data_IF_511790871134
#
_entry.id   IF_511790871134
#
_cell.length_a   1.000
_cell.length_b   1.000
_cell.length_c   1.000
_cell.angle_alpha   90.00
_cell.angle_beta   90.00
_cell.angle_gamma   90.00
#
_symmetry.space_group_name_H-M   'P 1'
#
loop_
_entity.id
_entity.type
_entity.pdbx_description
1 polymer ?
#
# COMPACT_ATOMS: atom_id res chain seq x y z
N UNK A 1 0.37 -11.47 -7.98
CA UNK A 1 -0.72 -10.24 -7.58
C UNK A 1 -1.62 -10.71 -6.48
N UNK A 2 -1.54 -11.37 -6.12
CA UNK A 2 -2.62 -11.37 -4.74
C UNK A 2 -2.93 -10.44 -3.89
N UNK A 3 -1.49 -10.56 -3.03
CA UNK A 3 -1.08 -9.53 -2.08
C UNK A 3 -1.04 -8.13 -2.45
N UNK A 4 -0.70 -8.05 -3.72
CA UNK A 4 -0.89 -6.66 -4.41
C UNK A 4 -2.18 -6.11 -4.56
N UNK A 5 -3.08 -7.08 -4.84
CA UNK A 5 -4.96 -6.99 -4.97
C UNK A 5 -5.34 -6.76 -3.73
N UNK A 6 -4.56 -7.52 -2.81
CA UNK A 6 -5.36 -7.34 -1.05
C UNK A 6 -5.36 -6.18 -0.99
N UNK A 7 -3.85 -5.63 -0.79
CA UNK A 7 -3.84 -4.53 -0.29
C UNK A 7 -4.06 -3.57 -1.23
N UNK A 8 -4.15 -3.20 -2.34
CA UNK A 8 -5.17 -1.86 -3.31
C UNK A 8 -6.44 -1.93 -3.66
N UNK A 9 -7.20 -3.17 -3.11
CA UNK A 9 -8.64 -3.57 -2.58
C UNK A 9 -8.85 -3.08 -1.47
N UNK A 10 -7.72 -3.08 -0.49
CA UNK A 10 -7.77 -3.39 1.06
C UNK A 10 -8.88 -4.86 1.53
N UNK A 11 -8.42 -5.62 1.14
CA UNK A 11 -9.63 -7.10 0.96
C UNK A 11 -8.99 -7.87 2.62
N UNK A 12 -10.20 -8.05 3.34
CA UNK A 12 -10.09 -8.72 4.60
C UNK A 12 -10.40 -10.33 4.31
N UNK A 13 -9.82 -10.90 5.05
CA UNK A 13 -10.02 -12.59 5.24
C UNK A 13 -8.80 -13.48 4.40
N UNK A 14 -8.88 -14.14 3.55
CA UNK A 14 -8.07 -14.92 3.45
C UNK A 14 -8.26 -15.68 2.10
N UNK A 15 -7.15 -16.19 1.20
CA UNK A 15 -7.78 -16.89 0.05
C UNK A 15 -6.59 -17.95 -0.30
N UNK A 16 -7.47 -19.25 -0.98
CA UNK A 16 -6.23 -20.39 -1.40
C UNK A 16 -5.38 -19.68 -2.87
N UNK A 17 -3.55 -19.99 -2.75
CA UNK A 17 -3.12 -19.45 -3.94
C UNK A 17 -2.80 -21.42 -4.29
N UNK A 18 -2.18 -21.35 -4.92
CA UNK A 18 -1.22 -22.46 -5.81
C UNK A 18 -0.27 -22.41 -5.99
N UNK A 19 0.80 -23.25 -4.60
CA UNK A 19 2.34 -23.05 -4.93
C UNK A 19 2.49 -24.45 -6.16
N UNK A 20 3.84 -24.32 -6.22
CA UNK A 20 4.82 -24.63 -7.23
C UNK A 20 4.57 -25.88 -7.27
N UNK A 21 3.77 -26.74 -6.51
CA UNK A 21 3.44 -28.22 -6.51
C UNK A 21 2.45 -28.56 -6.93
N UNK A 22 1.38 -27.57 -7.05
CA UNK A 22 0.28 -27.38 -7.63
C UNK A 22 -0.56 -27.51 -6.60
N UNK A 23 -0.51 -27.20 -5.18
CA UNK A 23 -0.94 -27.57 -3.75
C UNK A 23 -1.67 -26.12 -3.60
N UNK A 24 -2.96 -26.61 -2.85
CA UNK A 24 -3.45 -25.33 -2.45
C UNK A 24 -2.82 -24.87 -1.49
N UNK A 25 -3.10 -23.55 -0.58
CA UNK A 25 -1.73 -23.08 0.29
C UNK A 25 -2.92 -21.80 0.64
N UNK A 26 -3.33 -21.58 1.90
CA UNK A 26 -4.12 -20.02 2.42
C UNK A 26 -3.02 -18.99 2.55
N UNK A 27 -3.23 -17.77 1.91
CA UNK A 27 -2.60 -16.56 2.37
C UNK A 27 -3.99 -15.60 2.88
N UNK A 28 -3.12 -14.76 3.80
CA UNK A 28 -4.32 -13.56 4.44
C UNK A 28 -3.92 -12.37 3.45
N UNK A 29 -4.73 -12.03 2.79
CA UNK A 29 -4.91 -10.43 2.36
C UNK A 29 -4.23 -9.56 3.03
N UNK A 30 -4.77 -8.85 3.97
CA UNK A 30 -4.31 -8.40 5.10
C UNK A 30 -2.18 -8.28 5.87
N UNK A 31 -1.83 -9.19 5.14
CA UNK A 31 -0.74 -10.00 5.99
C UNK A 31 0.46 -9.31 5.59
N UNK A 32 1.89 -8.85 6.21
CA UNK A 32 2.65 -7.78 5.34
C UNK A 32 3.97 -7.95 5.69
N UNK A 33 4.91 -7.64 4.39
CA UNK A 33 6.21 -8.43 4.33
C UNK A 33 6.61 -6.68 3.69
N UNK A 34 7.47 -6.65 4.83
CA UNK A 34 7.86 -4.99 4.61
C UNK A 34 9.07 -4.78 3.25
N UNK A 35 9.65 -5.98 2.63
CA UNK A 35 10.93 -6.12 1.61
C UNK A 35 10.22 -6.02 0.26
N UNK A 36 8.76 -6.83 0.21
CA UNK A 36 8.20 -7.48 -0.56
C UNK A 36 6.81 -6.02 -1.09
N UNK A 37 6.46 -5.13 -0.01
CA UNK A 37 5.54 -4.06 -0.04
C UNK A 37 6.79 -2.69 -0.73
N UNK A 38 8.08 -2.70 -0.32
CA UNK A 38 8.61 -1.48 -0.88
C UNK A 38 9.20 -1.79 -2.35
N UNK A 39 9.16 -3.19 -2.60
CA UNK A 39 9.62 -3.66 -3.71
C UNK A 39 8.45 -3.13 -4.99
N UNK A 40 7.18 -3.55 -4.56
CA UNK A 40 6.01 -3.80 -5.64
C UNK A 40 5.10 -2.34 -5.96
N UNK A 41 5.60 -1.57 -4.66
CA UNK A 41 5.32 -0.09 -4.70
C UNK A 41 6.35 0.98 -5.91
N UNK A 42 8.05 0.30 -5.05
CA UNK A 42 8.89 1.00 -6.87
C UNK A 42 8.26 0.31 -7.93
N UNK A 43 8.40 -1.21 -8.15
CA UNK A 43 8.34 -1.54 -9.24
C UNK A 43 6.42 -0.81 -10.15
N UNK A 44 5.78 -0.12 -9.16
CA UNK A 44 4.39 0.07 -9.74
C UNK A 44 4.95 1.15 -10.00
N UNK A 45 5.68 2.26 -9.42
CA UNK A 45 5.92 3.45 -9.95
C UNK A 45 6.56 3.50 -10.95
N UNK A 46 7.25 3.07 -10.98
CA UNK A 46 8.45 2.46 -12.10
C UNK A 46 7.44 2.64 -13.67
N UNK A 47 6.43 1.52 -13.38
CA UNK A 47 5.47 1.29 -14.91
C UNK A 47 4.23 1.84 -15.13
N UNK A 48 4.21 3.20 -13.83
CA UNK A 48 3.69 4.45 -13.97
C UNK A 48 4.72 5.05 -14.94
N UNK A 49 5.30 5.78 -14.88
CA UNK A 49 6.21 7.01 -14.67
C UNK A 49 6.32 6.38 -16.80
N UNK A 50 6.72 5.23 -16.62
CA UNK A 50 6.89 4.71 -18.18
C UNK A 50 5.47 4.62 -19.23
N UNK A 51 4.29 5.21 -18.25
CA UNK A 51 3.17 4.48 -19.04
C UNK A 51 2.35 5.83 -19.45
N UNK A 52 1.34 5.84 -20.44
CA UNK A 52 0.84 7.05 -20.76
C UNK A 52 -0.06 7.58 -19.97
N UNK A 53 -0.61 7.40 -18.75
CA UNK A 53 -1.52 7.59 -17.81
C UNK A 53 -1.02 8.50 -16.62
N UNK A 54 0.59 8.06 -16.85
CA UNK A 54 1.85 9.01 -16.10
C UNK A 54 2.26 10.31 -16.99
N UNK A 55 2.09 10.44 -18.17
CA UNK A 55 2.50 11.20 -19.22
C UNK A 55 2.35 12.77 -18.55
N UNK A 56 0.95 13.09 -18.08
CA UNK A 56 0.80 14.49 -17.60
C UNK A 56 1.95 15.08 -16.25
N UNK A 57 2.37 13.74 -15.89
CA UNK A 57 3.45 14.44 -14.59
C UNK A 57 5.08 14.35 -14.77
N UNK A 58 5.27 14.27 -16.20
CA UNK A 58 6.41 14.16 -16.74
C UNK A 58 7.91 15.64 -16.33
N UNK A 59 6.73 16.59 -16.12
CA UNK A 59 7.67 18.06 -15.47
C UNK A 59 7.96 17.70 -13.86
N UNK A 60 7.23 16.26 -13.49
CA UNK A 60 7.42 16.16 -12.19
C UNK A 60 8.92 15.40 -12.16
N UNK A 61 9.33 14.55 -12.90
CA UNK A 61 9.94 13.35 -13.11
C UNK A 61 11.61 13.45 -12.41
N UNK A 62 11.83 14.60 -12.09
CA UNK A 62 12.78 14.49 -10.85
C UNK A 62 12.46 14.51 -9.49
N UNK A 63 11.54 14.80 -9.10
CA UNK A 63 11.33 15.01 -8.27
C UNK A 63 10.61 13.23 -7.92
N UNK A 64 10.24 12.49 -8.49
CA UNK A 64 9.19 11.04 -8.76
C UNK A 64 10.27 10.16 -8.61
N UNK A 65 11.50 10.91 -9.48
CA UNK A 65 12.92 9.59 -9.74
C UNK A 65 13.48 9.78 -7.99
N UNK A 66 13.73 11.16 -7.54
CA UNK A 66 14.21 11.45 -6.52
C UNK A 66 13.34 10.17 -4.96
N UNK A 67 12.10 10.47 -5.29
CA UNK A 67 11.45 9.37 -4.53
C UNK A 67 11.23 8.25 -4.51
N UNK A 68 11.46 7.67 -5.66
CA UNK A 68 11.41 6.27 -6.43
C UNK A 68 13.33 5.52 -5.99
N UNK A 69 14.20 6.53 -5.74
CA UNK A 69 15.59 5.87 -5.04
C UNK A 69 15.67 6.15 -3.50
N UNK A 70 14.47 7.03 -2.96
CA UNK A 70 14.45 6.25 -1.58
C UNK A 70 13.86 5.31 -0.95
N UNK A 71 13.06 4.63 -2.19
CA UNK A 71 12.55 3.25 -2.00
C UNK A 71 13.02 2.02 -2.14
N UNK A 72 13.86 2.56 -3.56
CA UNK A 72 16.11 1.66 -3.77
C UNK A 72 16.57 1.24 -2.25
N UNK A 73 16.83 2.54 -1.56
CA UNK A 73 17.39 2.61 -0.68
C UNK A 73 16.60 1.85 0.65
N UNK A 74 16.12 2.24 0.65
CA UNK A 74 15.12 1.77 2.02
C UNK A 74 14.70 0.15 2.31
N UNK A 75 14.15 -0.09 0.25
CA UNK A 75 14.23 -2.10 0.01
C UNK A 75 15.72 -2.56 0.49
N UNK A 76 16.95 -1.39 -0.19
CA UNK A 76 18.53 -2.53 0.28
C UNK A 76 18.26 -2.19 1.63
N UNK A 77 18.35 -1.10 2.53
CA UNK A 77 17.99 -1.21 3.67
C UNK A 77 17.40 -2.37 4.57
N UNK A 78 16.11 -2.67 4.31
CA UNK A 78 15.66 -3.74 5.13
C UNK A 78 15.83 -5.07 4.67
N UNK A 79 16.93 -5.60 3.52
CA UNK A 79 17.08 -6.73 3.32
C UNK A 79 18.20 -7.08 4.38
N UNK A 80 19.25 -6.35 4.79
CA UNK A 80 19.98 -6.10 6.35
C UNK A 80 19.48 -6.73 7.56
N UNK A 81 17.74 -6.75 8.11
CA UNK A 81 17.48 -6.52 8.84
C UNK A 81 17.40 -8.55 9.11
N UNK A 82 17.26 -9.31 8.08
CA UNK A 82 17.88 -10.91 8.09
C UNK A 82 19.38 -11.01 9.06
N UNK A 83 20.06 -10.20 9.30
CA UNK A 83 21.05 -10.51 9.97
C UNK A 83 21.73 -9.56 10.73
N UNK A 84 20.70 -9.08 11.94
CA UNK A 84 20.60 -8.41 12.53
C UNK A 84 21.69 -8.72 13.61
N UNK A 85 22.14 -10.22 14.16
CA UNK A 85 23.64 -10.44 14.85
C UNK A 85 24.19 -9.78 14.35
N UNK A 86 24.70 -9.67 13.02
CA UNK A 86 26.01 -9.60 12.67
C UNK A 86 25.90 -8.27 11.55
N UNK A 87 24.86 -7.68 12.22
CA UNK A 87 24.97 -5.86 11.84
C UNK A 87 25.73 -5.42 11.32
N UNK A 88 26.82 -5.62 12.12
CA UNK A 88 27.69 -4.73 12.40
C UNK A 88 28.64 -4.98 11.62
N UNK A 89 28.75 -5.66 10.85
CA UNK A 89 29.65 -6.86 9.46
C UNK A 89 29.53 -6.12 8.46
N UNK A 90 27.88 -4.87 8.26
CA UNK A 90 27.65 -4.88 6.93
C UNK A 90 27.32 -2.95 7.23
N UNK A 91 27.96 -2.73 8.71
CA UNK A 91 28.04 -1.29 8.67
C UNK A 91 28.83 -0.55 7.26
N UNK A 92 29.46 -0.49 6.76
CA UNK A 92 30.21 -0.18 5.69
C UNK A 92 29.17 0.13 4.33
N UNK A 93 28.83 -1.08 4.37
CA UNK A 93 27.79 -1.08 3.13
C UNK A 93 26.29 -0.24 3.34
N UNK A 94 25.64 -0.29 4.52
CA UNK A 94 24.88 0.65 5.35
C UNK A 94 24.99 1.84 5.34
N UNK A 95 26.39 2.30 5.20
CA UNK A 95 26.46 3.49 5.65
C UNK A 95 26.50 4.34 4.07
N UNK A 96 27.45 3.52 2.96
CA UNK A 96 27.17 3.92 1.90
C UNK A 96 25.83 4.47 1.31
N UNK A 97 24.78 3.26 1.49
CA UNK A 97 23.62 3.37 1.09
C UNK A 97 22.80 4.72 1.84
N UNK A 98 22.68 5.58 3.16
CA UNK A 98 22.66 6.08 3.23
C UNK A 98 23.16 7.59 3.48
N UNK A 99 24.71 7.41 3.17
CA UNK A 99 25.43 8.65 2.69
C UNK A 99 25.12 9.30 1.02
N UNK A 100 25.08 10.40 1.15
CA UNK A 100 25.06 11.22 -0.10
C UNK A 100 23.15 11.21 -0.25
N UNK A 101 22.16 10.91 0.64
CA UNK A 101 21.00 11.00 0.22
C UNK A 101 20.46 12.00 1.46
N UNK A 102 19.69 13.10 0.52
CA UNK A 102 19.15 14.45 0.92
C UNK A 102 17.73 13.84 1.06
N UNK A 103 16.88 12.79 0.36
CA UNK A 103 15.59 12.19 0.67
C UNK A 103 15.66 10.65 1.13
N UNK A 104 15.56 10.22 2.51
CA UNK A 104 15.22 8.80 2.94
C UNK A 104 14.02 8.62 3.18
N UNK A 105 13.58 7.17 3.34
CA UNK A 105 12.42 6.49 3.73
C UNK A 105 13.08 5.36 4.20
N UNK A 106 12.89 5.45 5.44
CA UNK A 106 13.07 3.81 6.01
C UNK A 106 11.51 3.61 7.08
N UNK A 107 11.00 2.13 6.44
CA UNK A 107 9.79 1.87 7.66
C UNK A 107 11.01 1.17 8.81
N UNK A 108 10.01 1.55 10.46
CA UNK A 108 10.32 0.71 11.47
C UNK A 108 9.54 0.35 12.16
N UNK A 109 9.67 -1.13 12.60
CA UNK A 109 9.11 -1.97 12.99
C UNK A 109 8.92 -1.87 14.85
N UNK A 110 7.63 -1.80 15.40
CA UNK A 110 7.18 -1.84 16.58
C UNK A 110 6.13 -2.87 16.99
N UNK A 111 6.34 -3.51 18.36
CA UNK A 111 5.16 -3.92 18.68
C UNK A 111 4.31 -4.63 17.57
N UNK A 112 4.93 -5.24 16.84
CA UNK A 112 3.96 -5.35 15.49
C UNK A 112 2.99 -5.09 14.89
N UNK A 113 4.10 -3.89 14.59
CA UNK A 113 3.35 -2.70 13.19
C UNK A 113 4.79 -1.97 12.87
N UNK A 114 4.74 -1.66 11.32
CA UNK A 114 5.77 -1.22 11.12
C UNK A 114 4.85 0.94 10.57
N UNK A 115 5.51 1.74 11.33
CA UNK A 115 5.89 2.92 10.66
C UNK A 115 6.10 3.31 9.23
N UNK A 116 6.16 4.33 8.81
CA UNK A 116 7.19 5.06 8.15
C UNK A 116 7.88 6.20 8.04
N UNK A 117 9.12 6.07 8.28
CA UNK A 117 9.52 7.59 8.93
C UNK A 117 10.51 8.24 7.30
N UNK A 118 10.59 9.04 6.87
CA UNK A 118 10.75 10.15 5.81
C UNK A 118 12.21 11.09 6.90
N UNK A 119 12.89 11.27 6.23
CA UNK A 119 14.33 12.27 6.43
C UNK A 119 14.32 12.95 5.12
N UNK A 120 14.30 14.53 5.27
CA UNK A 120 14.47 15.17 4.34
C UNK A 120 15.14 16.41 4.80
N UNK A 121 16.71 16.50 4.32
CA UNK A 121 17.25 17.89 4.83
C UNK A 121 17.05 17.85 6.68
N UNK A 122 16.52 18.90 7.04
CA UNK A 122 16.36 18.96 8.77
C UNK A 122 15.04 18.55 8.74
N UNK A 123 14.33 18.11 8.40
CA UNK A 123 12.89 17.70 8.57
C UNK A 123 13.00 15.95 8.69
N UNK A 124 11.84 15.72 9.67
CA UNK A 124 11.22 14.33 9.66
C UNK A 124 10.12 13.71 9.26
N UNK A 125 9.37 13.44 8.83
CA UNK A 125 8.04 13.11 8.29
C UNK A 125 7.64 11.69 9.34
N UNK A 126 6.71 11.41 10.06
CA UNK A 126 6.37 10.20 10.63
C UNK A 126 4.78 9.60 9.95
N UNK A 127 4.79 9.10 9.03
CA UNK A 127 3.52 8.31 8.67
C UNK A 127 3.21 7.29 9.60
N UNK A 128 2.28 7.54 9.96
CA UNK A 128 1.83 6.49 11.07
C UNK A 128 -0.14 6.46 11.07
N UNK A 129 -0.37 5.45 9.78
CA UNK A 129 -2.04 5.58 9.84
C UNK A 129 -2.86 4.69 10.74
N UNK A 130 -2.08 3.85 11.98
CA UNK A 130 -2.51 3.09 12.75
C UNK A 130 -3.77 3.78 13.62
N UNK A 131 -3.67 2.85 14.87
CA UNK A 131 -4.79 3.34 16.02
C UNK A 131 -3.97 5.14 16.38
N UNK A 132 -2.73 5.27 16.50
CA UNK A 132 -2.38 6.47 16.61
C UNK A 132 -2.44 7.49 15.70
N UNK A 133 -3.28 7.69 15.10
CA UNK A 133 -3.45 8.48 14.04
C UNK A 133 -4.84 9.48 14.32
N UNK A 134 -5.58 8.80 15.42
CA UNK A 134 -6.77 9.26 16.36
C UNK A 134 -6.41 10.55 17.07
N UNK A 135 -4.72 10.65 17.44
CA UNK A 135 -4.43 11.38 18.60
C UNK A 135 -3.44 12.67 17.89
N UNK A 136 -2.56 11.75 17.08
CA UNK A 136 -1.62 12.72 16.86
C UNK A 136 -1.53 13.16 15.34
N UNK A 137 -2.67 12.30 14.55
CA UNK A 137 -2.95 12.48 12.97
C UNK A 137 -1.78 11.17 12.27
N UNK A 138 -2.51 10.80 11.13
CA UNK A 138 -2.09 10.31 9.59
C UNK A 138 -0.63 10.52 9.77
N UNK A 139 0.00 11.72 9.02
CA UNK A 139 0.76 12.19 8.47
C UNK A 139 1.26 13.51 9.43
N UNK A 140 2.69 13.35 10.15
CA UNK A 140 2.96 14.70 10.90
C UNK A 140 4.49 14.97 10.07
N UNK A 141 4.24 16.47 10.19
CA UNK A 141 5.97 16.63 10.03
C UNK A 141 6.18 17.98 10.75
N UNK A 142 7.71 17.83 10.56
CA UNK A 142 8.74 18.39 12.48
C UNK A 142 9.96 18.61 11.42
N UNK A 143 10.48 19.52 11.58
CA UNK A 143 11.61 19.91 12.12
C UNK A 143 12.62 19.62 13.30
N UNK A 144 13.54 19.19 12.73
CA UNK A 144 14.54 18.36 13.53
C UNK A 144 15.60 19.63 14.14
N UNK A 145 15.57 20.35 15.51
CA UNK A 145 16.03 21.03 16.10
C UNK A 145 17.81 20.47 16.06
N UNK A 146 17.80 19.41 16.51
CA UNK A 146 19.10 18.39 16.55
C UNK A 146 19.38 17.41 15.51
N UNK A 147 18.95 18.14 14.23
CA UNK A 147 19.05 16.90 12.99
C UNK A 147 20.66 16.43 13.17
N UNK A 148 21.56 16.80 13.34
CA UNK A 148 22.52 16.13 14.15
C UNK A 148 22.64 15.17 14.06
N UNK A 149 22.16 14.69 15.33
CA UNK A 149 21.67 13.34 15.76
C UNK A 149 20.91 12.65 15.12
N UNK A 150 20.25 12.75 13.91
CA UNK A 150 19.83 12.13 13.30
C UNK A 150 21.02 11.54 12.50
N UNK A 151 22.29 10.97 12.63
CA UNK A 151 23.22 10.11 12.32
C UNK A 151 22.96 8.46 11.38
N UNK A 152 23.92 8.18 10.64
CA UNK A 152 24.11 6.92 10.23
C UNK A 152 23.82 5.97 11.53
N UNK A 153 23.94 6.09 12.08
CA UNK A 153 24.14 5.12 13.67
C UNK A 153 23.09 5.04 14.28
N UNK A 154 21.79 6.08 14.69
CA UNK A 154 20.97 6.70 15.03
C UNK A 154 19.91 5.70 14.13
N UNK A 155 19.97 5.75 12.77
CA UNK A 155 19.43 5.42 11.82
C UNK A 155 19.34 3.66 11.55
N UNK A 156 20.55 3.01 11.63
CA UNK A 156 20.55 2.09 12.14
C UNK A 156 20.30 1.39 13.34
N UNK A 157 20.10 2.05 14.33
CA UNK A 157 19.61 1.72 15.66
C UNK A 157 18.06 1.81 15.32
N UNK A 158 17.32 2.69 14.89
CA UNK A 158 15.69 2.48 14.46
C UNK A 158 15.58 1.23 13.69
N UNK A 159 16.44 0.67 12.86
CA UNK A 159 15.85 0.14 11.77
C UNK A 159 16.37 -1.51 12.29
N UNK A 160 17.34 -1.67 13.18
CA UNK A 160 18.31 -2.85 13.19
C UNK A 160 18.39 -3.49 14.98
N UNK A 161 17.49 -2.36 16.05
CA UNK A 161 17.55 -2.54 16.94
C UNK A 161 15.57 -2.31 17.21
N UNK A 162 15.32 -3.80 18.57
CA UNK A 162 14.10 -3.34 18.63
C UNK A 162 13.50 -2.27 19.57
N UNK A 163 12.35 -1.82 18.65
CA UNK A 163 11.56 -0.12 19.33
C UNK A 163 10.60 -0.76 19.66
N UNK A 164 10.86 0.29 20.95
CA UNK A 164 9.30 0.51 21.84
C UNK A 164 8.34 1.33 21.54
N UNK A 165 7.11 1.29 21.50
CA UNK A 165 5.92 2.02 21.40
C UNK A 165 6.55 4.20 21.57
N UNK A 166 7.03 3.84 23.28
CA UNK A 166 7.17 4.69 23.63
C UNK A 166 8.34 5.44 22.94
N UNK A 167 9.83 4.66 22.45
CA UNK A 167 10.92 5.26 21.91
C UNK A 167 10.03 5.99 20.65
N UNK A 168 9.47 5.52 20.00
CA UNK A 168 8.77 5.50 18.55
C UNK A 168 7.99 7.01 18.67
N UNK A 169 6.92 6.76 19.60
CA UNK A 169 6.17 8.30 19.37
C UNK A 169 7.10 9.64 20.69
N UNK A 170 7.95 9.33 21.54
CA UNK A 170 8.22 10.35 22.79
C UNK A 170 9.59 10.35 22.29
N UNK A 171 10.43 9.03 22.78
CA UNK A 171 12.19 8.94 22.36
C UNK A 171 12.14 9.67 21.18
N UNK A 172 12.20 9.56 20.14
CA UNK A 172 12.55 10.15 19.14
C UNK A 172 12.44 11.63 18.92
N UNK A 173 11.24 11.72 19.54
CA UNK A 173 10.81 13.46 19.04
C UNK A 173 11.76 14.22 20.41
N UNK A 174 12.00 13.68 21.79
CA UNK A 174 12.93 13.98 22.55
C UNK A 174 14.52 14.22 22.31
N UNK A 175 14.94 13.12 21.51
CA UNK A 175 16.45 12.91 21.27
C UNK A 175 16.44 14.25 19.99
N UNK A 176 15.71 14.12 19.12
CA UNK A 176 16.03 14.96 18.03
C UNK A 176 15.35 16.05 18.13
N UNK A 177 14.81 16.41 19.40
CA UNK A 177 14.09 17.99 19.72
C UNK A 177 13.22 18.47 18.50
N UNK A 178 11.87 17.53 18.56
CA UNK A 178 10.47 17.65 17.27
C UNK A 178 10.05 18.71 17.85
N UNK A 179 10.16 19.84 16.48
CA UNK A 179 9.37 20.89 16.85
C UNK A 179 8.36 20.47 15.54
N UNK A 180 6.81 20.37 15.62
CA UNK A 180 5.53 20.19 14.94
C UNK A 180 6.19 21.31 14.34
N UNK A 181 5.61 21.31 12.79
CA UNK A 181 5.71 22.39 11.51
C UNK A 181 3.88 22.21 11.11
N UNK A 182 3.04 21.06 10.52
CA UNK A 182 2.31 20.49 9.93
C UNK A 182 1.25 19.17 9.91
N UNK A 183 0.60 18.89 9.13
CA UNK A 183 0.03 17.48 9.21
C UNK A 183 -0.50 17.37 7.50
N UNK A 184 -0.68 16.38 7.31
CA UNK A 184 -1.27 16.14 5.67
C UNK A 184 -2.02 15.19 6.01
N UNK A 185 -3.59 15.76 5.64
CA UNK A 185 -4.71 15.30 5.69
C UNK A 185 -5.13 14.17 5.20
N UNK A 186 -4.53 13.20 5.67
CA UNK A 186 -4.87 11.27 5.24
C UNK A 186 -6.03 11.20 6.53
N UNK A 187 -6.61 9.87 5.78
CA UNK A 187 -7.79 9.43 7.00
C UNK A 187 -6.63 8.08 7.58
N UNK A 188 -7.01 7.64 8.40
CA UNK A 188 -6.93 6.45 9.30
C UNK A 188 -6.93 5.55 8.58
N UNK A 189 -6.15 4.25 8.72
CA UNK A 189 -6.45 3.19 8.70
C UNK A 189 -6.49 2.04 9.76
N UNK A 190 -7.79 2.04 10.56
CA UNK A 190 -8.15 1.50 11.86
C UNK A 190 -8.33 -0.17 11.35
N UNK A 191 -8.81 -0.63 10.56
CA UNK A 191 -9.01 -2.02 10.25
C UNK A 191 -8.07 -2.72 9.03
N UNK A 192 -7.27 -3.42 9.42
CA UNK A 192 -6.32 -4.51 8.38
C UNK A 192 -4.81 -3.58 8.89
N UNK A 193 -4.04 -4.41 8.77
CA UNK A 193 -2.42 -3.77 8.48
C UNK A 193 -1.89 -2.84 8.16
N UNK A 194 -2.12 -1.70 8.55
CA UNK A 194 -1.68 -0.06 8.78
C UNK A 194 -0.45 0.17 8.02
N UNK A 195 0.79 -0.60 8.07
CA UNK A 195 1.83 -1.21 7.62
C UNK A 195 1.51 -0.86 6.06
N UNK A 196 1.07 -1.54 5.61
CA UNK A 196 1.10 -1.41 3.94
C UNK A 196 0.47 0.32 4.00
N UNK A 197 -0.57 0.85 4.27
CA UNK A 197 -1.01 1.87 4.26
C UNK A 197 0.33 3.46 4.72
N UNK A 198 0.93 2.73 5.31
CA UNK A 198 2.15 4.30 6.26
C UNK A 198 3.11 4.03 4.72
N UNK A 199 3.29 2.90 4.45
CA UNK A 199 4.39 2.67 2.84
C UNK A 199 3.63 3.58 1.59
N UNK A 200 2.37 3.43 1.62
CA UNK A 200 1.48 3.76 0.60
C UNK A 200 1.54 5.30 0.68
N UNK A 201 1.03 5.94 1.49
CA UNK A 201 1.03 7.11 1.79
C UNK A 201 2.16 7.66 1.66
N UNK A 202 3.62 7.57 2.28
CA UNK A 202 4.93 8.25 2.25
C UNK A 202 5.27 9.04 0.74
N UNK A 203 4.65 8.14 -0.04
CA UNK A 203 4.41 8.81 -1.55
C UNK A 203 4.51 10.27 -1.27
N UNK A 204 2.50 10.05 -1.35
CA UNK A 204 2.21 11.55 -0.92
C UNK A 204 3.23 12.68 0.01
N UNK A 205 3.26 11.94 0.86
CA UNK A 205 4.50 12.87 1.82
C UNK A 205 5.92 13.45 1.45
N UNK A 206 6.58 12.42 0.34
CA UNK A 206 7.52 12.77 -0.66
C UNK A 206 7.50 13.90 -1.42
N UNK A 207 6.54 13.42 -1.80
CA UNK A 207 6.64 14.69 -3.13
C UNK A 207 5.82 15.79 -2.40
N UNK A 208 5.30 16.18 -1.67
CA UNK A 208 4.82 17.58 -1.07
C UNK A 208 5.68 17.66 -0.08
N UNK A 209 6.94 17.12 0.21
CA UNK A 209 7.93 18.29 0.77
C UNK A 209 8.95 18.34 -0.38
N UNK A 210 9.22 17.92 -1.45
CA UNK A 210 9.89 18.04 -2.87
C UNK A 210 9.53 18.80 -3.71
N UNK A 211 8.23 19.39 -3.65
CA UNK A 211 7.34 20.04 -4.46
C UNK A 211 7.41 21.59 -3.39
N UNK A 212 6.96 21.59 -2.70
CA UNK A 212 7.00 22.66 -1.54
C UNK A 212 8.24 23.11 -1.19
N UNK A 213 9.68 22.46 -1.32
CA UNK A 213 10.81 22.49 -0.85
C UNK A 213 11.73 22.89 -1.65
N UNK A 214 11.85 22.18 -3.00
CA UNK A 214 12.85 22.49 -4.07
C UNK A 214 12.01 22.88 -5.47
N UNK A 215 10.81 22.82 -6.13
CA UNK A 215 10.43 23.40 -6.56
C UNK A 215 9.64 24.78 -6.36
N UNK A 216 9.22 24.88 -5.14
CA UNK A 216 8.91 26.42 -4.46
C UNK A 216 7.50 26.42 -4.45
N UNK A 217 6.90 25.20 -4.31
CA UNK A 217 5.49 25.74 -4.37
C UNK A 217 4.81 26.50 -3.58
N UNK A 218 3.93 26.71 -3.80
CA UNK A 218 2.92 27.56 -2.22
C UNK A 218 2.69 25.72 -1.83
N UNK A 219 2.18 26.35 -0.40
CA UNK A 219 2.04 24.94 -0.10
C UNK A 219 0.77 24.18 -0.01
N UNK A 220 -0.44 24.99 -0.52
CA UNK A 220 -1.43 24.52 -1.00
C UNK A 220 -1.43 23.54 -2.37
N UNK A 221 -0.59 24.45 -3.35
CA UNK A 221 -0.57 23.53 -4.55
C UNK A 221 0.28 22.44 -4.37
N UNK A 222 1.63 22.25 -3.58
CA UNK A 222 2.11 21.21 -3.58
C UNK A 222 1.48 20.07 -2.83
N UNK A 223 0.61 20.19 -2.04
CA UNK A 223 -0.23 19.40 -1.43
C UNK A 223 -1.16 18.87 -2.67
N UNK A 224 -1.38 19.89 -3.05
CA UNK A 224 -2.89 19.31 -4.32
C UNK A 224 -1.84 18.52 -5.63
N UNK A 225 -0.89 19.03 -5.85
CA UNK A 225 0.09 18.07 -6.55
C UNK A 225 0.82 17.07 -6.16
N UNK A 226 0.58 16.72 -4.78
CA UNK A 226 1.20 15.37 -4.28
C UNK A 226 0.08 14.64 -4.31
N UNK A 227 -0.76 14.94 -3.72
CA UNK A 227 -2.38 14.71 -3.84
C UNK A 227 -3.17 14.30 -5.12
N UNK A 228 -2.57 14.49 -5.82
CA UNK A 228 -3.31 14.19 -7.62
C UNK A 228 -2.18 13.27 -7.77
N UNK A 229 -1.35 13.06 -7.97
CA UNK A 229 -0.29 12.32 -8.09
C UNK A 229 -0.35 11.03 -7.58
N UNK A 230 -0.53 10.99 -6.38
CA UNK A 230 -0.41 9.85 -5.83
C UNK A 230 -2.43 9.41 -5.79
N UNK A 231 -3.34 10.20 -5.79
CA UNK A 231 -4.69 9.53 -6.33
C UNK A 231 -4.54 8.65 -7.64
N UNK A 232 -4.24 9.34 -8.63
CA UNK A 232 -4.11 8.77 -10.33
C UNK A 232 -3.57 8.33 -10.36
N UNK A 233 -1.76 7.48 -9.57
CA UNK A 233 -1.34 6.70 -9.16
C UNK A 233 -1.93 5.15 -8.72
N UNK A 234 -2.41 5.65 -7.91
CA UNK A 234 -3.13 4.49 -6.97
C UNK A 234 -4.37 3.78 -7.55
N UNK A 235 -5.11 4.81 -8.36
CA UNK A 235 -6.26 4.21 -9.78
C UNK A 235 -5.64 3.26 -10.62
N UNK A 236 -4.50 4.36 -11.09
CA UNK A 236 -3.73 3.27 -11.93
C UNK A 236 -3.28 2.27 -11.97
N UNK A 237 -2.36 1.63 -10.85
CA UNK A 237 -2.44 0.97 -10.00
C UNK A 237 -3.62 -0.29 -9.45
N UNK A 238 -4.43 0.05 -9.09
CA UNK A 238 -5.72 -0.50 -8.78
C UNK A 238 -5.97 -1.51 -10.15
N UNK A 239 -6.17 -0.60 -11.12
CA UNK A 239 -6.87 -1.27 -12.39
C UNK A 239 -5.78 -2.01 -13.37
N UNK A 240 -4.60 -1.94 -12.92
CA UNK A 240 -3.30 -2.30 -13.73
C UNK A 240 -3.12 -4.03 -13.38
N UNK A 241 -3.27 -4.05 -11.53
CA UNK A 241 -3.13 -4.99 -10.84
C UNK A 241 -4.43 -6.16 -11.12
N UNK A 242 -5.53 -5.48 -11.86
CA UNK A 242 -6.81 -6.11 -11.98
C UNK A 242 -6.55 -6.81 -13.33
N UNK A 243 -6.10 -5.93 -14.33
CA UNK A 243 -5.86 -5.98 -15.61
C UNK A 243 -5.07 -7.54 -15.25
N UNK A 244 -4.20 -7.38 -15.06
CA UNK A 244 -2.69 -8.22 -14.98
C UNK A 244 -3.30 -9.72 -14.52
N UNK A 245 -4.40 -9.58 -13.28
CA UNK A 245 -4.93 -10.89 -12.85
C UNK A 245 -5.67 -11.60 -13.61
N UNK A 246 -6.61 -10.48 -14.56
CA UNK A 246 -7.48 -11.34 -15.68
C UNK A 246 -7.07 -11.59 -17.11
N UNK A 247 -5.81 -11.21 -17.31
CA UNK A 247 -4.50 -11.64 -18.51
C UNK A 247 -4.17 -12.66 -18.29
N UNK A 248 -3.59 -12.87 -16.68
CA UNK A 248 -2.99 -14.12 -17.09
C UNK A 248 -3.74 -15.13 -16.49
N UNK A 249 -5.00 -15.28 -15.99
CA UNK A 249 -6.10 -15.70 -15.85
C UNK A 249 -6.39 -17.08 -17.11
N UNK A 250 -6.53 -16.53 -18.04
CA UNK A 250 -6.84 -17.32 -19.58
C UNK A 250 -5.37 -18.05 -19.88
N UNK A 251 -4.26 -17.64 -19.43
CA UNK A 251 -2.82 -18.48 -19.30
C UNK A 251 -2.48 -19.70 -18.18
N UNK A 252 -3.68 -19.56 -17.17
CA UNK A 252 -2.99 -20.87 -16.30
C UNK A 252 -3.87 -21.86 -16.15
N UNK A 253 -3.28 -23.09 -15.46
CA UNK A 253 -4.04 -24.19 -15.19
C UNK A 253 -5.31 -23.75 -14.18
N UNK A 254 -6.14 -25.18 -14.39
CA UNK A 254 -7.75 -24.71 -13.61
C UNK A 254 -7.49 -24.35 -12.27
N UNK A 255 -6.39 -24.71 -11.72
CA UNK A 255 -6.12 -24.72 -9.88
C UNK A 255 -6.06 -23.20 -9.91
N UNK A 256 -5.19 -22.87 -10.46
CA UNK A 256 -4.46 -21.32 -10.64
C UNK A 256 -5.88 -20.43 -11.27
N UNK A 257 -6.39 -21.05 -12.03
CA UNK A 257 -7.66 -20.11 -12.25
C UNK A 257 -8.93 -20.21 -11.49
N UNK A 258 -8.91 -21.14 -10.58
CA UNK A 258 -10.22 -20.71 -9.59
C UNK A 258 -9.36 -20.20 -8.59
N UNK A 259 -8.28 -20.15 -7.95
CA UNK A 259 -7.43 -19.67 -7.06
C UNK A 259 -7.46 -18.14 -7.61
N UNK A 260 -7.43 -17.59 -8.70
CA UNK A 260 -7.85 -16.18 -9.59
C UNK A 260 -9.08 -15.48 -9.10
N UNK A 261 -10.01 -16.80 -9.71
CA UNK A 261 -11.45 -16.47 -9.76
C UNK A 261 -11.83 -16.24 -8.23
N UNK A 262 -11.25 -17.04 -7.29
CA UNK A 262 -11.65 -16.54 -5.48
C UNK A 262 -11.46 -15.35 -5.75
N UNK A 263 -10.13 -14.90 -5.55
CA UNK A 263 -9.83 -13.55 -5.63
C UNK A 263 -10.28 -12.18 -6.09
N UNK A 264 -10.81 -12.36 -7.55
CA UNK A 264 -11.67 -11.64 -8.67
C UNK A 264 -13.28 -11.56 -7.75
N UNK A 265 -13.42 -13.04 -7.34
CA UNK A 265 -14.35 -12.88 -6.26
C UNK A 265 -14.83 -11.65 -5.14
N UNK A 266 -13.33 -12.08 -4.40
CA UNK A 266 -13.28 -10.59 -3.29
C UNK A 266 -13.41 -9.30 -3.22
N UNK A 267 -12.47 -9.13 -4.57
CA UNK A 267 -12.91 -8.10 -5.09
C UNK A 267 -14.12 -7.36 -5.46
N UNK A 268 -15.38 -8.14 -6.43
CA UNK A 268 -16.14 -8.05 -7.08
C UNK A 268 -17.25 -7.40 -5.43
N UNK A 269 -17.20 -8.38 -4.64
CA UNK A 269 -18.04 -8.93 -3.50
C UNK A 269 -17.66 -7.70 -2.35
N UNK A 270 -16.15 -7.03 -1.94
CA UNK A 270 -15.96 -5.79 -0.88
C UNK A 270 -15.67 -4.74 -1.14
N UNK A 271 -15.39 -4.40 -2.64
CA UNK A 271 -15.23 -3.03 -3.36
C UNK A 271 -15.88 -2.46 -4.09
N UNK A 272 -16.39 -3.48 -5.35
CA UNK A 272 -17.15 -3.21 -6.24
C UNK A 272 -18.46 -2.45 -5.80
N UNK A 273 -19.09 -1.36 -5.83
CA UNK A 273 -20.46 -0.64 -5.19
C UNK A 273 -21.01 -0.68 -6.34
N UNK A 274 -22.28 -0.53 -6.36
CA UNK A 274 -23.82 -0.52 -7.63
C UNK A 274 -23.40 0.70 -7.00
N UNK A 275 -23.54 1.22 -8.47
CA UNK A 275 -24.18 2.99 -9.05
C UNK A 275 -23.28 3.71 -9.13
N UNK A 276 -21.72 3.06 -8.43
CA UNK A 276 -20.78 4.28 -9.08
C UNK A 276 -19.76 3.16 -10.18
N UNK A 277 -19.74 4.43 -11.27
CA UNK A 277 -19.27 3.79 -12.52
C UNK A 277 -17.71 3.46 -12.65
N UNK A 278 -16.81 3.60 -12.03
CA UNK A 278 -15.23 3.19 -11.74
C UNK A 278 -15.46 1.65 -11.47
N UNK A 279 -16.51 1.88 -10.44
CA UNK A 279 -16.81 0.13 -9.78
C UNK A 279 -17.92 -0.59 -10.52
N UNK A 280 -18.33 -0.39 -11.17
CA UNK A 280 -19.17 -0.97 -12.22
C UNK A 280 -18.30 -1.61 -13.62
N UNK A 281 -17.38 -0.20 -13.84
CA UNK A 281 -16.36 -0.86 -14.91
C UNK A 281 -15.52 -1.84 -14.83
N UNK A 282 -14.99 -1.70 -13.89
CA UNK A 282 -13.97 -3.19 -12.96
C UNK A 282 -14.59 -4.28 -12.64
N UNK A 283 -16.11 -4.47 -12.10
CA UNK A 283 -17.27 -5.36 -12.26
C UNK A 283 -17.20 -5.85 -13.00
N UNK A 284 -17.58 -5.42 -14.26
CA UNK A 284 -17.94 -5.91 -15.64
C UNK A 284 -16.78 -6.79 -16.61
N UNK A 285 -15.73 -6.34 -16.16
CA UNK A 285 -14.28 -6.48 -16.41
C UNK A 285 -14.33 -8.04 -15.15
N UNK A 286 -14.53 -8.21 -13.96
CA UNK A 286 -14.42 -9.47 -13.32
C UNK A 286 -15.48 -10.24 -13.64
N UNK A 287 -16.60 -9.63 -14.03
CA UNK A 287 -17.82 -10.75 -14.25
C UNK A 287 -17.58 -11.36 -15.92
N UNK A 288 -17.00 -10.82 -16.62
CA UNK A 288 -16.60 -11.47 -17.98
C UNK A 288 -15.54 -12.79 -17.81
N UNK A 289 -15.19 -13.16 -16.04
CA UNK A 289 -14.41 -14.32 -16.14
C UNK A 289 -15.69 -15.04 -15.66
N UNK A 290 -16.22 -14.44 -13.99
CA UNK A 290 -16.75 -15.14 -12.96
C UNK A 290 -18.39 -15.39 -13.56
N UNK A 291 -18.58 -15.29 -14.86
CA UNK A 291 -20.06 -15.58 -15.64
C UNK A 291 -19.58 -16.47 -16.25
N UNK A 292 -18.71 -17.21 -16.63
CA UNK A 292 -18.73 -18.64 -17.02
C UNK A 292 -18.95 -20.25 -16.08
N UNK A 293 -19.45 -20.49 -16.53
CA UNK A 293 -20.29 -22.00 -15.74
C UNK A 293 -19.64 -22.42 -14.87
N UNK A 294 -18.71 -22.67 -15.06
CA UNK A 294 -17.38 -23.10 -14.17
C UNK A 294 -16.72 -22.34 -12.99
N UNK A 295 -17.03 -21.25 -12.98
CA UNK A 295 -16.69 -20.55 -11.83
C UNK A 295 -17.79 -19.79 -11.04
N UNK A 296 -19.54 -19.85 -11.71
CA UNK A 296 -20.77 -19.14 -11.20
C UNK A 296 -20.60 -20.14 -9.94
N UNK A 297 -20.64 -21.22 -9.40
CA UNK A 297 -20.63 -21.65 -8.06
C UNK A 297 -20.00 -20.85 -7.25
N UNK A 298 -19.18 -20.13 -7.39
CA UNK A 298 -18.63 -19.12 -6.55
C UNK A 298 -19.19 -18.30 -6.31
N UNK A 299 -19.77 -17.43 -7.15
CA UNK A 299 -21.02 -16.05 -7.14
C UNK A 299 -21.85 -16.64 -6.12
N UNK A 300 -22.65 -17.85 -6.71
CA UNK A 300 -23.52 -18.85 -5.79
C UNK A 300 -23.44 -18.81 -4.57
N UNK A 301 -22.31 -19.15 -3.85
CA UNK A 301 -21.38 -19.10 -2.59
C UNK A 301 -21.74 -18.07 -1.62
N UNK A 302 -21.27 -16.32 -2.35
CA UNK A 302 -21.31 -15.42 -1.88
C UNK A 302 -22.55 -15.44 -1.38
N UNK A 303 -23.50 -14.87 -2.54
CA UNK A 303 -24.92 -14.60 -2.43
C UNK A 303 -25.97 -15.61 -1.34
N UNK A 304 -25.83 -16.72 -1.24
CA UNK A 304 -26.36 -17.61 -0.33
C UNK A 304 -26.00 -17.83 0.56
N UNK A 305 -24.85 -17.49 1.17
CA UNK A 305 -24.32 -17.14 2.51
C UNK A 305 -24.43 -15.58 3.34
N UNK A 306 -24.11 -14.53 2.47
CA UNK A 306 -24.26 -13.45 2.55
C UNK A 306 -25.52 -12.23 2.08
N UNK A 307 -26.43 -13.53 1.73
CA UNK A 307 -28.07 -12.64 1.61
C UNK A 307 -28.98 -12.80 2.44
N UNK A 308 -28.69 -13.75 3.98
CA UNK A 308 -29.30 -14.16 4.25
C UNK A 308 -29.63 -13.37 5.42
N UNK A 309 -28.98 -12.80 5.94
CA UNK A 309 -28.83 -11.64 7.79
C UNK A 309 -28.68 -10.09 7.10
N UNK A 310 -29.83 -9.39 6.26
CA UNK A 310 -29.91 -8.13 5.90
C UNK A 310 -29.05 -6.92 6.94
N UNK A 311 -29.12 -7.69 8.10
CA UNK A 311 -28.72 -6.95 8.98
C UNK A 311 -27.32 -6.61 9.21
N UNK A 312 -26.40 -7.69 9.14
CA UNK A 312 -25.27 -7.13 9.40
C UNK A 312 -24.48 -6.28 7.96
N UNK A 313 -23.40 -6.18 8.28
CA UNK A 313 -22.38 -5.03 7.51
C UNK A 313 -21.73 -6.21 6.61
N UNK A 314 -22.21 -7.64 6.37
CA UNK A 314 -21.91 -8.27 5.39
C UNK A 314 -22.95 -8.69 4.65
N UNK A 315 -24.11 -8.21 5.06
CA UNK A 315 -25.81 -8.31 4.30
C UNK A 315 -25.57 -7.20 3.67
N UNK A 316 -24.94 -6.02 4.44
CA UNK A 316 -25.21 -4.94 2.90
C UNK A 316 -24.15 -5.19 1.45
N UNK A 317 -23.35 -6.10 1.81
CA UNK A 317 -22.23 -6.41 0.80
C UNK A 317 -22.96 -7.36 -0.26
N UNK A 318 -23.47 -8.31 0.35
CA UNK A 318 -24.01 -9.47 -0.04
C UNK A 318 -25.29 -8.86 -0.98
N UNK A 319 -26.32 -7.84 -0.59
CA UNK A 319 -27.16 -6.84 -1.42
C UNK A 319 -26.77 -6.12 -2.54
N UNK A 320 -25.43 -5.40 -2.19
CA UNK A 320 -24.99 -4.55 -3.13
C UNK A 320 -24.54 -5.75 -4.84
N UNK A 321 -23.95 -6.84 -3.59
CA UNK A 321 -23.75 -7.97 -5.21
C UNK A 321 -24.86 -8.83 -5.81
N UNK A 322 -25.89 -8.64 -5.57
CA UNK A 322 -26.98 -8.72 -5.97
C UNK A 322 -27.73 -7.53 -7.25
N UNK A 323 -27.38 -6.45 -6.58
CA UNK A 323 -27.48 -5.48 -7.64
C UNK A 323 -26.81 -5.52 -8.76
N UNK A 324 -25.30 -5.52 -8.68
CA UNK A 324 -24.25 -5.91 -9.49
C UNK A 324 -24.28 -6.88 -10.67
N UNK A 325 -24.93 -8.13 -10.13
CA UNK A 325 -25.02 -9.14 -10.73
C UNK A 325 -26.29 -9.08 -11.11
N UNK A 326 -27.69 -8.31 -11.06
CA UNK A 326 -28.46 -8.02 -11.51
C UNK A 326 -28.35 -6.75 -12.83
N UNK A 327 -27.30 -6.01 -12.73
CA UNK A 327 -26.96 -5.39 -14.15
C UNK A 327 -26.01 -5.48 -14.88
N UNK A 328 -25.46 -6.79 -14.85
CA UNK A 328 -25.03 -7.27 -16.10
C UNK A 328 -25.23 -8.73 -16.21
N UNK A 329 -27.21 -9.02 -16.10
CA UNK A 329 -27.61 -10.30 -16.47
C UNK A 329 -26.92 -11.85 -16.05
N UNK A 330 -26.02 -11.60 -14.99
CA UNK A 330 -25.64 -12.93 -14.26
C UNK A 330 -27.05 -13.66 -13.63
N UNK A 331 -27.85 -14.72 -14.12
CA UNK A 331 -29.09 -15.63 -13.61
C UNK A 331 -27.86 -16.75 -13.04
N UNK A 332 -28.12 -16.47 -11.54
CA UNK A 332 -27.85 -17.64 -10.74
C UNK A 332 -28.64 -18.49 -10.22
N UNK A 333 -30.06 -18.79 -10.78
CA UNK A 333 -31.12 -19.80 -10.43
C UNK A 333 -31.45 -20.71 -11.21
N UNK A 334 -30.53 -21.37 -11.75
CA UNK A 334 -30.13 -22.45 -12.55
C UNK A 334 -29.28 -23.27 -12.17
N UNK A 335 -28.42 -22.73 -10.95
CA UNK A 335 -27.42 -23.66 -10.53
C UNK A 335 -28.18 -24.48 -8.86
#
# INVERSE_FOLDING_TARGET
NTKLLGHRFELQGEVDIVNEKGSFIEIEFSGFFLEFTLNIVFDSLERYQNNFSGRQFRFYFDSIRRMMNAFQVASALIRYQQNTLEIQRYKKEIYALLEHQDLLLFPVCYAGHAITLIKYKDLLVKCDRGENSHREGSVNIYKMNKSVLMDNDFIMGLIYKRQTREFIHAGINRVLDLEPLGKIPIEPQTTGNCSWANVDVSISAMLFLLFALDEEYEIEKAMDAATQFYCQWQAWDKDRALDECIQSFNYSNKARQMSKASVLTAILFQTCQAGFASDMARAGKIISVLSKPEYLPLLKVYVDTFTKDASAPTGVHGKNLLKVLEYFDVDLRGL
#
